data_IF_945369793670
#
_entry.id   IF_945369793670
#
_cell.length_a   1.000
_cell.length_b   1.000
_cell.length_c   1.000
_cell.angle_alpha   90.00
_cell.angle_beta   90.00
_cell.angle_gamma   90.00
#
_symmetry.space_group_name_H-M   'P 1'
#
loop_
_entity.id
_entity.type
_entity.pdbx_description
1 polymer ?
#
# COMPACT_ATOMS: atom_id res chain seq x y z
N UNK A 1 12.14 -3.84 16.75
CA UNK A 1 11.10 -2.89 16.15
C UNK A 1 10.75 -4.45 15.46
N UNK A 2 9.23 -3.79 15.21
CA UNK A 2 8.31 -5.08 14.40
C UNK A 2 8.70 -4.82 13.01
N UNK A 3 8.66 -5.87 12.51
CA UNK A 3 9.27 -6.22 10.94
C UNK A 3 8.45 -5.50 9.84
N UNK A 4 8.81 -4.80 9.00
CA UNK A 4 7.93 -4.07 8.22
C UNK A 4 8.38 -4.64 6.40
N UNK A 5 7.20 -4.88 5.66
CA UNK A 5 8.02 -4.95 4.60
C UNK A 5 8.17 -3.69 4.02
N UNK A 6 8.84 -3.53 3.12
CA UNK A 6 8.94 -2.09 2.18
C UNK A 6 9.33 -2.32 0.79
N UNK A 7 8.60 -1.62 0.13
CA UNK A 7 8.86 -1.61 -1.80
C UNK A 7 9.19 0.12 -2.29
N UNK A 8 9.59 0.43 -2.82
CA UNK A 8 9.25 1.70 -3.90
C UNK A 8 8.36 2.03 -4.99
N UNK A 9 7.46 2.73 -4.60
CA UNK A 9 6.95 2.94 -5.95
C UNK A 9 7.08 3.99 -6.72
N UNK A 10 7.33 3.93 -8.14
CA UNK A 10 7.83 4.99 -8.60
C UNK A 10 6.30 5.68 -9.50
N UNK A 11 5.63 7.11 -9.37
CA UNK A 11 4.44 7.97 -9.58
C UNK A 11 4.74 7.94 -10.94
N UNK A 12 3.71 7.59 -11.90
CA UNK A 12 3.26 7.32 -13.36
C UNK A 12 2.43 8.71 -13.65
N UNK A 13 2.48 8.80 -14.69
CA UNK A 13 1.16 9.80 -15.67
C UNK A 13 0.00 9.43 -15.19
N UNK A 14 -0.35 8.14 -15.31
CA UNK A 14 -1.96 7.58 -15.24
C UNK A 14 -1.73 7.51 -13.42
N UNK A 15 -0.89 7.85 -12.87
CA UNK A 15 -1.50 7.95 -11.05
C UNK A 15 -1.76 9.49 -10.92
N UNK A 16 -1.48 10.35 -11.59
CA UNK A 16 -2.08 11.97 -11.85
C UNK A 16 -2.75 12.58 -12.43
N UNK A 17 -3.29 13.29 -11.58
CA UNK A 17 -4.61 14.31 -12.14
C UNK A 17 -4.10 15.50 -12.61
N UNK A 18 -4.50 16.57 -13.70
CA UNK A 18 -4.24 17.95 -13.89
C UNK A 18 -3.51 18.88 -13.10
N UNK A 19 -3.70 18.70 -11.57
CA UNK A 19 -2.85 18.89 -10.76
C UNK A 19 -1.24 18.50 -10.82
N UNK A 20 -0.77 17.77 -11.53
CA UNK A 20 0.13 17.50 -11.88
C UNK A 20 1.06 16.62 -10.82
N UNK A 21 0.41 16.25 -9.81
CA UNK A 21 0.44 15.27 -8.35
C UNK A 21 -0.68 13.85 -8.36
N UNK A 22 -0.26 12.79 -7.92
CA UNK A 22 -0.89 11.83 -7.09
C UNK A 22 -2.19 12.80 -7.44
N UNK A 23 -3.74 11.52 -7.84
CA UNK A 23 -4.95 11.97 -7.41
C UNK A 23 -5.09 10.71 -6.43
N UNK A 24 -5.76 10.73 -5.86
CA UNK A 24 -5.69 10.46 -3.73
C UNK A 24 -6.34 8.93 -4.62
N UNK A 25 -6.98 8.82 -5.00
CA UNK A 25 -7.75 7.40 -4.83
C UNK A 25 -6.74 5.98 -5.75
N UNK A 26 -5.19 7.06 -6.23
CA UNK A 26 -4.24 5.99 -6.97
C UNK A 26 -3.65 5.06 -5.70
N UNK A 27 -3.83 6.31 -4.65
CA UNK A 27 -2.89 5.65 -3.67
C UNK A 27 -3.79 4.48 -2.90
N UNK A 28 -4.58 4.31 -3.21
CA UNK A 28 -5.43 2.99 -2.44
C UNK A 28 -4.84 2.12 -3.29
N UNK A 29 -4.81 2.43 -5.20
CA UNK A 29 -4.13 1.26 -5.93
C UNK A 29 -3.06 0.88 -5.07
N UNK A 30 -2.10 1.59 -5.62
CA UNK A 30 -0.66 1.51 -4.92
C UNK A 30 -0.36 0.44 -3.57
N UNK A 31 -0.96 0.80 -2.60
CA UNK A 31 -1.49 0.62 -1.47
C UNK A 31 -1.73 -1.47 -1.32
N UNK A 32 -2.39 -1.12 -2.41
CA UNK A 32 -3.09 -2.71 -2.35
C UNK A 32 -2.38 -3.49 -3.17
N UNK A 33 -1.54 -2.96 -4.05
CA UNK A 33 -0.41 -3.85 -4.64
C UNK A 33 0.91 -3.85 -3.84
N UNK A 34 0.97 -2.94 -3.19
CA UNK A 34 2.29 -3.00 -2.01
C UNK A 34 1.62 -4.55 -0.99
N UNK A 35 0.25 -4.80 -0.46
CA UNK A 35 -0.41 -5.86 -0.13
C UNK A 35 0.06 -7.20 -0.68
N UNK A 36 -0.26 -7.09 -2.42
CA UNK A 36 -0.27 -8.06 -3.11
C UNK A 36 1.61 -8.79 -3.03
N UNK A 37 1.96 -7.89 -3.25
CA UNK A 37 4.06 -7.87 -3.21
C UNK A 37 4.23 -8.58 -1.55
N UNK A 38 3.22 -7.88 -0.41
CA UNK A 38 3.78 -8.58 0.87
C UNK A 38 3.62 -9.70 0.85
N UNK A 39 2.16 -10.21 0.40
CA UNK A 39 1.84 -11.91 0.57
C UNK A 39 2.72 -12.79 -0.37
N UNK A 40 3.00 -12.35 -1.77
CA UNK A 40 3.75 -13.12 -2.43
C UNK A 40 5.27 -13.21 -2.42
N UNK A 41 6.10 -12.17 -1.56
CA UNK A 41 7.59 -12.06 -1.25
C UNK A 41 7.87 -12.39 0.22
N UNK A 42 6.83 -11.67 0.82
CA UNK A 42 7.60 -11.58 2.28
C UNK A 42 6.76 -12.70 3.20
N UNK A 43 5.59 -13.14 2.66
CA UNK A 43 4.60 -14.45 3.07
C UNK A 43 5.08 -15.70 2.16
N UNK A 44 5.34 -15.57 1.34
CA UNK A 44 5.98 -17.07 0.21
C UNK A 44 4.47 -17.33 -0.33
N UNK A 45 3.56 -16.68 -0.76
CA UNK A 45 2.47 -17.20 -0.99
C UNK A 45 1.90 -15.81 -2.08
N UNK A 46 1.67 -16.55 -3.10
CA UNK A 46 1.61 -16.29 -4.81
C UNK A 46 0.23 -15.82 -4.24
N UNK A 47 0.23 -14.09 -4.46
CA UNK A 47 -1.31 -13.76 -4.02
C UNK A 47 -2.87 -14.16 -5.11
N UNK A 48 -2.19 -14.42 -6.23
CA UNK A 48 -2.89 -15.06 -7.75
C UNK A 48 -3.30 -16.22 -7.34
N UNK A 49 -2.59 -16.77 -7.29
CA UNK A 49 -3.24 -17.87 -7.11
C UNK A 49 -4.34 -18.11 -5.24
N UNK A 50 -3.75 -17.71 -4.12
CA UNK A 50 -4.74 -17.17 -3.36
C UNK A 50 -6.01 -16.45 -3.85
N UNK A 51 -6.55 -15.81 -4.40
CA UNK A 51 -7.50 -15.39 -5.07
C UNK A 51 -8.11 -16.71 -6.31
N UNK A 52 -7.55 -16.55 -7.03
CA UNK A 52 -8.09 -18.04 -8.43
C UNK A 52 -8.45 -18.88 -7.91
N UNK A 53 -7.42 -19.66 -7.41
CA UNK A 53 -7.33 -21.31 -7.08
C UNK A 53 -7.98 -21.02 -5.24
N UNK A 54 -7.28 -20.59 -4.22
CA UNK A 54 -8.12 -20.82 -3.21
C UNK A 54 -9.56 -20.09 -2.86
N UNK A 55 -10.01 -19.05 -3.74
CA UNK A 55 -11.01 -17.84 -3.97
C UNK A 55 -11.15 -17.87 -2.43
N UNK A 56 -9.45 -16.99 -2.22
CA UNK A 56 -9.63 -16.40 -0.45
C UNK A 56 -8.96 -14.98 -1.32
N UNK A 57 -9.56 -13.81 -0.63
CA UNK A 57 -9.06 -12.61 -1.11
C UNK A 57 -8.92 -11.39 0.14
N UNK A 58 -7.79 -10.58 0.15
CA UNK A 58 -8.26 -9.41 1.13
C UNK A 58 -8.83 -8.63 0.82
N UNK A 59 -10.12 -8.28 0.60
CA UNK A 59 -11.27 -7.15 0.56
C UNK A 59 -11.11 -6.08 1.78
N UNK A 60 -10.65 -4.75 1.67
CA UNK A 60 -10.82 -4.17 2.44
C UNK A 60 -12.17 -3.73 2.53
N UNK A 61 -12.25 -3.25 4.56
CA UNK A 61 -13.70 -3.35 4.91
C UNK A 61 -13.78 -1.89 5.66
N UNK A 62 -12.26 -1.35 5.98
CA UNK A 62 -12.08 -0.02 6.43
C UNK A 62 -10.97 0.72 6.10
N UNK A 63 -10.90 1.63 5.23
CA UNK A 63 -9.51 2.54 5.11
C UNK A 63 -9.75 4.00 5.50
N UNK A 64 -8.56 4.22 6.43
CA UNK A 64 -8.26 5.23 6.86
C UNK A 64 -6.85 6.00 6.59
N UNK A 65 -6.98 7.02 5.72
CA UNK A 65 -5.60 7.81 5.52
C UNK A 65 -5.46 9.05 5.69
N UNK A 66 -4.60 9.26 5.92
CA UNK A 66 -3.72 11.07 6.10
C UNK A 66 -2.83 11.54 4.74
N UNK A 67 -3.27 12.79 3.67
CA UNK A 67 -2.08 12.38 2.81
C UNK A 67 -1.47 14.00 2.97
N UNK A 68 -0.34 13.49 4.10
CA UNK A 68 0.63 14.67 4.59
C UNK A 68 1.39 15.85 3.58
N UNK A 69 1.51 15.44 2.54
CA UNK A 69 2.05 16.18 1.39
C UNK A 69 2.15 15.57 0.01
N UNK A 70 1.88 16.31 -0.92
CA UNK A 70 1.91 15.73 -2.11
C UNK A 70 2.71 15.49 -3.07
N UNK A 71 2.68 14.08 -3.62
CA UNK A 71 3.89 13.68 -4.68
C UNK A 71 3.44 14.16 -6.25
N UNK A 72 4.16 14.62 -6.89
CA UNK A 72 4.52 15.12 -8.20
C UNK A 72 4.97 13.59 -9.31
N UNK A 73 4.41 13.56 -10.71
CA UNK A 73 4.96 12.85 -11.61
C UNK A 73 6.48 12.92 -10.95
N UNK A 74 7.17 11.52 -11.47
CA UNK A 74 8.57 10.81 -11.11
C UNK A 74 9.00 11.28 -10.03
N UNK A 75 8.36 11.11 -8.52
CA UNK A 75 8.44 10.75 -7.80
C UNK A 75 8.76 9.45 -7.13
N UNK A 76 9.41 8.99 -6.07
CA UNK A 76 9.29 7.81 -5.99
C UNK A 76 9.04 7.53 -4.36
N UNK A 77 7.94 6.96 -3.99
CA UNK A 77 7.41 6.91 -2.68
C UNK A 77 7.74 5.35 -1.89
N UNK A 78 8.86 5.54 -0.85
CA UNK A 78 9.02 4.11 -0.14
C UNK A 78 7.74 4.04 0.65
N UNK A 79 6.65 2.88 0.44
CA UNK A 79 6.24 2.45 0.95
C UNK A 79 6.77 0.94 2.20
N UNK A 80 6.40 1.21 3.39
CA UNK A 80 6.59 0.53 4.45
C UNK A 80 5.06 0.34 4.79
N UNK A 81 5.35 -1.44 5.02
CA UNK A 81 3.51 -2.18 5.52
C UNK A 81 4.14 -2.68 6.91
N UNK A 82 3.19 -2.73 7.58
CA UNK A 82 3.59 -3.89 9.29
C UNK A 82 2.09 -3.99 9.71
N UNK A 83 2.22 -4.95 10.39
CA UNK A 83 1.17 -5.65 10.66
C UNK A 83 0.36 -5.02 11.84
N UNK A 84 -0.40 -4.44 12.23
CA UNK A 84 -1.05 -3.53 13.58
C UNK A 84 -1.53 -4.63 14.13
N UNK A 85 -2.89 -5.69 13.71
CA UNK A 85 -3.45 -6.69 14.64
C UNK A 85 -3.23 -7.90 13.95
N UNK A 86 -3.51 -9.02 13.91
CA UNK A 86 -3.90 -9.75 13.94
C UNK A 86 -5.26 -10.53 14.52
N UNK A 87 -6.25 -10.89 13.81
CA UNK A 87 -7.88 -11.58 14.14
C UNK A 87 -7.81 -12.59 13.37
N UNK A 88 -8.69 -13.20 13.78
CA UNK A 88 -9.09 -14.92 13.25
C UNK A 88 -9.32 -15.08 11.77
N UNK A 89 -10.34 -13.82 11.11
CA UNK A 89 -10.31 -13.91 10.09
C UNK A 89 -10.11 -11.94 9.37
N UNK A 90 -9.25 -11.26 10.21
CA UNK A 90 -9.10 -10.28 9.55
C UNK A 90 -7.62 -9.51 9.56
N UNK A 91 -6.63 -9.09 9.42
CA UNK A 91 -5.63 -8.41 9.68
C UNK A 91 -6.29 -6.95 9.35
N UNK A 92 -5.15 -6.07 10.35
CA UNK A 92 -5.05 -4.81 9.99
C UNK A 92 -3.48 -4.80 9.96
N UNK A 93 -3.53 -4.06 8.46
CA UNK A 93 -1.96 -3.12 8.28
C UNK A 93 -1.84 -1.59 8.28
N UNK A 94 -1.08 -1.04 8.49
CA UNK A 94 -0.63 -0.05 8.64
C UNK A 94 0.49 0.22 7.39
N UNK A 95 0.40 1.43 6.88
CA UNK A 95 0.96 1.89 6.24
C UNK A 95 1.56 3.05 5.78
N UNK A 96 2.73 3.37 5.68
CA UNK A 96 3.60 4.28 5.60
C UNK A 96 4.07 5.24 4.89
N UNK A 97 3.97 5.85 4.03
CA UNK A 97 4.83 6.26 2.54
C UNK A 97 5.56 6.84 2.91
N UNK A 98 6.52 7.25 2.55
CA UNK A 98 7.93 8.95 2.72
C UNK A 98 8.52 8.75 0.89
N UNK A 99 8.56 10.29 0.95
CA UNK A 99 9.21 10.62 -0.49
C UNK A 99 10.32 11.87 -0.22
N UNK A 100 10.92 11.87 -0.98
CA UNK A 100 12.39 13.35 -0.80
C UNK A 100 12.44 13.17 0.48
N UNK A 101 12.51 11.69 0.95
CA UNK A 101 12.95 12.27 2.94
C UNK A 101 12.05 12.34 3.87
N UNK A 102 11.10 12.78 3.38
CA UNK A 102 9.80 13.15 4.56
C UNK A 102 8.40 12.26 4.55
N UNK A 103 7.53 11.93 5.14
CA UNK A 103 6.43 11.35 5.20
C UNK A 103 5.43 12.08 4.17
N UNK A 104 4.66 11.29 3.13
CA UNK A 104 3.63 11.78 2.47
C UNK A 104 2.57 11.50 2.82
N UNK A 105 2.15 10.16 3.12
CA UNK A 105 0.84 9.39 3.53
C UNK A 105 1.16 8.25 4.41
N UNK A 106 -0.25 8.55 5.13
CA UNK A 106 -0.14 7.49 6.10
C UNK A 106 -1.48 6.75 6.38
N UNK A 107 -1.97 5.49 6.45
CA UNK A 107 -2.82 4.83 6.30
C UNK A 107 -2.63 3.34 7.13
N UNK A 108 -4.02 3.11 7.63
CA UNK A 108 -4.62 1.73 8.25
C UNK A 108 -5.53 1.48 7.46
N UNK A 109 -5.34 -0.27 6.71
CA UNK A 109 -6.21 -0.63 6.22
C UNK A 109 -6.54 -2.28 6.94
N UNK A 110 -8.42 -2.57 6.88
CA UNK A 110 -8.39 -3.27 7.69
C UNK A 110 -9.23 -4.32 6.63
#
# INVERSE_FOLDING_TARGET
>A
MAEVFRREKRVRFHHCDPAGIVFYPQYFVMIHELMEDWFTEALGTDYASLVREKRMGMPAVKVECEFLAPNPLGDVIAFELGVAKLGASSVTVKVEGSARGAPCIRATVV
#
